data_IF_148300289344
#
_entry.id   IF_148300289344
#
_cell.length_a   1.000
_cell.length_b   1.000
_cell.length_c   1.000
_cell.angle_alpha   90.00
_cell.angle_beta   90.00
_cell.angle_gamma   90.00
#
_symmetry.space_group_name_H-M   'P 1'
#
loop_
_entity.id
_entity.type
_entity.pdbx_description
1 polymer ?
#
# COMPACT_ATOMS: atom_id res chain seq x y z
N UNK A 1 23.70 31.75 10.04
CA UNK A 1 22.65 31.09 10.27
C UNK A 1 21.76 30.57 8.95
N UNK A 2 21.29 29.22 8.80
CA UNK A 2 19.88 28.82 7.95
C UNK A 2 18.77 29.93 8.69
N UNK A 3 17.87 30.23 7.42
CA UNK A 3 16.90 30.91 7.89
C UNK A 3 15.75 29.93 8.06
N UNK A 4 14.53 30.59 8.74
CA UNK A 4 13.52 29.60 9.33
C UNK A 4 12.86 28.88 7.30
N UNK A 5 13.07 29.83 6.53
CA UNK A 5 12.80 29.10 5.35
C UNK A 5 13.70 28.13 5.03
N UNK A 6 14.85 28.19 4.96
CA UNK A 6 15.73 27.00 4.87
C UNK A 6 15.60 26.05 5.93
N UNK A 7 15.29 26.37 7.35
CA UNK A 7 15.24 25.14 8.14
C UNK A 7 13.82 24.25 7.72
N UNK A 8 12.87 24.91 7.07
CA UNK A 8 11.96 23.99 6.88
C UNK A 8 11.82 23.55 5.34
N UNK A 9 12.34 24.15 4.28
CA UNK A 9 12.86 23.57 2.78
C UNK A 9 13.60 22.49 2.97
N UNK A 10 14.62 22.20 3.60
CA UNK A 10 15.73 21.40 4.07
C UNK A 10 14.84 20.03 4.36
N UNK A 11 13.84 20.25 5.50
CA UNK A 11 13.05 19.11 6.22
C UNK A 11 11.62 18.74 5.31
N UNK A 12 11.54 19.12 4.00
CA UNK A 12 10.65 18.44 3.63
C UNK A 12 11.69 16.97 2.39
N UNK A 13 10.80 16.38 2.52
CA UNK A 13 10.97 14.93 1.88
C UNK A 13 10.20 14.65 0.90
N UNK A 14 11.09 13.75 0.02
CA UNK A 14 10.18 13.09 -1.37
C UNK A 14 8.75 12.45 -0.37
N UNK A 15 9.09 11.69 0.64
CA UNK A 15 7.47 10.95 1.32
C UNK A 15 6.70 11.82 1.20
N UNK A 16 6.72 13.09 1.56
CA UNK A 16 5.96 14.00 1.58
C UNK A 16 5.43 14.33 0.58
N UNK A 17 6.40 15.16 -0.74
CA UNK A 17 5.88 14.99 -2.14
C UNK A 17 4.80 13.61 -2.74
N UNK A 18 5.55 13.01 -2.40
CA UNK A 18 4.74 11.77 -2.76
C UNK A 18 3.43 11.64 -2.64
N UNK A 19 3.13 11.90 -0.91
CA UNK A 19 1.54 11.44 -0.27
C UNK A 19 0.76 13.31 -0.72
N UNK A 20 1.38 14.38 -1.23
CA UNK A 20 1.16 15.34 -1.83
C UNK A 20 0.32 15.28 -3.26
N UNK A 21 1.30 14.64 -4.00
CA UNK A 21 0.84 14.15 -5.31
C UNK A 21 -0.19 13.27 -5.40
N UNK A 22 -0.18 12.08 -4.60
CA UNK A 22 -1.55 11.02 -4.25
C UNK A 22 -2.83 11.66 -4.16
N UNK A 23 -2.83 13.25 -2.86
CA UNK A 23 -3.79 13.84 -2.14
C UNK A 23 -4.54 14.84 -3.26
N UNK A 24 -3.61 15.02 -4.10
CA UNK A 24 -4.10 16.04 -5.23
C UNK A 24 -4.46 15.24 -6.31
N UNK A 25 -4.07 14.61 -6.49
CA UNK A 25 -4.66 13.66 -7.82
C UNK A 25 -6.37 12.96 -7.00
N UNK A 26 -6.23 12.96 -6.09
CA UNK A 26 -7.89 12.06 -5.36
C UNK A 26 -8.87 13.60 -5.25
N UNK A 27 -8.17 14.82 -4.81
CA UNK A 27 -8.89 15.96 -5.08
C UNK A 27 -9.18 16.63 -6.25
N UNK A 28 -8.19 16.26 -7.15
CA UNK A 28 -8.82 16.64 -8.22
C UNK A 28 -9.81 15.90 -9.47
N UNK A 29 -9.82 14.44 -8.79
CA UNK A 29 -10.98 13.19 -9.09
C UNK A 29 -11.98 13.53 -8.36
N UNK A 30 -11.99 13.83 -7.42
CA UNK A 30 -13.27 14.36 -6.72
C UNK A 30 -13.88 15.49 -7.07
N UNK A 31 -12.99 16.02 -7.32
CA UNK A 31 -13.91 17.52 -8.52
C UNK A 31 -14.42 17.28 -9.85
N UNK A 32 -13.81 16.45 -10.52
CA UNK A 32 -14.13 15.63 -12.16
C UNK A 32 -15.26 14.78 -11.55
N UNK A 33 -15.19 13.97 -10.71
CA UNK A 33 -16.44 13.06 -10.80
C UNK A 33 -17.30 13.36 -9.45
N UNK A 34 -17.52 14.68 -9.12
CA UNK A 34 -18.04 15.29 -8.13
C UNK A 34 -19.70 14.33 -7.95
N UNK A 35 -20.40 14.74 -9.13
CA UNK A 35 -22.13 13.98 -8.77
C UNK A 35 -21.76 12.72 -8.91
N UNK A 36 -20.82 11.62 -9.09
CA UNK A 36 -20.45 10.28 -9.25
C UNK A 36 -20.39 9.86 -7.85
N UNK A 37 -19.40 10.75 -7.00
CA UNK A 37 -18.57 10.03 -5.92
C UNK A 37 -19.45 10.67 -4.79
N UNK A 38 -19.90 9.27 -3.85
CA UNK A 38 -20.33 9.77 -2.41
C UNK A 38 -18.88 10.46 -1.74
N UNK A 39 -19.90 11.87 -0.68
CA UNK A 39 -19.17 12.23 0.12
C UNK A 39 -17.79 13.32 -0.62
N UNK A 40 -17.70 12.87 -1.96
CA UNK A 40 -16.54 13.75 -2.80
C UNK A 40 -15.96 14.88 -1.80
N UNK A 41 -16.54 16.22 -1.04
CA UNK A 41 -16.46 17.29 0.10
C UNK A 41 -15.36 16.38 0.72
N UNK A 42 -16.13 15.11 1.47
CA UNK A 42 -15.33 14.56 2.49
C UNK A 42 -13.62 13.92 2.20
N UNK A 43 -13.61 13.81 0.98
CA UNK A 43 -12.45 13.60 0.52
C UNK A 43 -11.29 14.52 0.36
N UNK A 44 -11.84 15.74 -0.58
CA UNK A 44 -11.26 16.71 -0.25
C UNK A 44 -10.72 17.63 0.87
N UNK A 45 -11.71 17.58 2.10
CA UNK A 45 -11.65 18.23 3.50
C UNK A 45 -10.75 17.04 3.79
N UNK A 46 -10.19 15.63 4.16
CA UNK A 46 -9.56 15.33 4.71
C UNK A 46 -8.04 14.77 4.17
N UNK A 47 -7.93 15.34 2.69
CA UNK A 47 -6.73 15.79 2.12
C UNK A 47 -5.92 16.76 2.35
N UNK A 48 -6.59 18.08 2.53
CA UNK A 48 -6.67 19.26 2.77
C UNK A 48 -5.86 19.52 4.39
N UNK A 49 -7.08 18.15 5.27
CA UNK A 49 -6.55 18.03 6.78
C UNK A 49 -5.34 17.74 6.71
N UNK A 50 -4.90 16.15 5.77
CA UNK A 50 -3.59 15.29 6.04
C UNK A 50 -2.63 16.36 5.30
N UNK A 51 -2.83 16.95 3.97
CA UNK A 51 -2.04 17.94 3.70
C UNK A 51 -1.30 18.74 4.93
N UNK A 52 -2.10 19.76 5.60
CA UNK A 52 -1.96 20.67 6.36
C UNK A 52 -1.06 20.18 7.21
N UNK A 53 -1.56 18.84 7.97
CA UNK A 53 -1.22 18.57 9.30
C UNK A 53 0.10 17.90 8.89
N UNK A 54 0.79 17.45 7.95
CA UNK A 54 2.39 17.03 7.15
C UNK A 54 3.01 18.58 6.96
N UNK A 55 2.58 19.84 6.88
CA UNK A 55 3.24 20.47 6.46
C UNK A 55 3.47 21.43 7.78
N UNK A 56 2.11 21.24 9.08
CA UNK A 56 2.66 21.42 10.26
C UNK A 56 3.60 20.67 10.82
N UNK A 57 3.85 19.61 10.55
CA UNK A 57 4.84 18.36 10.98
C UNK A 57 6.01 18.94 10.56
N UNK A 58 6.30 19.37 9.74
CA UNK A 58 7.33 19.67 8.81
C UNK A 58 8.36 20.82 9.87
N UNK A 59 7.00 21.70 9.80
CA UNK A 59 7.54 22.90 10.25
C UNK A 59 7.89 23.03 11.93
N UNK A 60 6.87 22.05 12.49
CA UNK A 60 7.52 22.15 13.98
C UNK A 60 8.98 20.81 13.91
N UNK A 61 8.41 20.13 12.97
CA UNK A 61 10.27 19.17 13.47
C UNK A 61 11.38 20.24 12.76
N UNK A 62 11.04 21.57 11.56
CA UNK A 62 12.16 21.87 10.85
C UNK A 62 12.83 23.12 12.56
N UNK A 63 11.14 23.77 13.42
CA UNK A 63 12.06 24.59 14.56
C UNK A 63 11.96 24.31 15.93
N UNK A 64 11.51 22.95 16.60
CA UNK A 64 12.15 22.40 17.67
C UNK A 64 12.83 21.34 17.84
N UNK A 65 13.61 21.12 18.47
CA UNK A 65 14.24 20.06 19.09
C UNK A 65 13.85 18.69 19.45
N UNK A 66 11.69 18.76 19.64
CA UNK A 66 11.58 17.84 20.54
C UNK A 66 11.51 16.56 19.87
N UNK A 67 11.99 15.69 20.24
CA UNK A 67 11.99 14.25 19.99
C UNK A 67 10.42 13.29 19.41
N UNK A 68 9.23 14.08 19.95
CA UNK A 68 8.04 13.35 19.45
C UNK A 68 7.71 13.98 18.50
N UNK A 69 8.36 15.06 17.55
CA UNK A 69 8.06 15.40 16.23
C UNK A 69 8.75 14.52 15.70
N UNK A 70 10.27 14.53 15.76
CA UNK A 70 10.75 13.72 15.36
C UNK A 70 10.53 12.49 14.90
N UNK A 71 10.06 12.06 15.97
CA UNK A 71 9.03 10.59 15.82
C UNK A 71 8.10 10.19 14.60
N UNK A 72 7.25 11.37 15.04
CA UNK A 72 5.62 11.50 14.14
C UNK A 72 6.26 11.82 13.08
N UNK A 73 7.45 12.71 12.23
CA UNK A 73 8.04 12.95 11.06
C UNK A 73 8.43 11.79 10.36
N UNK A 74 8.44 10.91 10.94
CA UNK A 74 9.07 9.27 10.47
C UNK A 74 7.85 8.75 10.33
N UNK A 75 7.00 8.50 11.29
CA UNK A 75 6.00 7.28 11.22
C UNK A 75 4.42 7.81 10.22
N UNK A 76 4.26 9.12 10.18
CA UNK A 76 2.87 9.51 9.83
C UNK A 76 2.95 9.34 8.51
N UNK A 77 3.59 8.57 7.73
CA UNK A 77 3.09 7.61 6.58
C UNK A 77 2.69 6.39 6.64
N UNK A 78 2.51 5.99 7.81
CA UNK A 78 1.84 4.59 7.94
C UNK A 78 0.18 4.89 7.96
N UNK A 79 -0.15 5.92 8.82
CA UNK A 79 -1.43 6.06 8.36
C UNK A 79 -1.93 6.70 7.51
N UNK A 80 -1.49 7.19 7.08
CA UNK A 80 -1.65 8.21 5.46
C UNK A 80 -1.58 7.13 4.36
N UNK A 81 -0.96 5.68 4.20
CA UNK A 81 -0.73 5.00 3.54
C UNK A 81 -2.45 4.17 3.62
N UNK A 82 -2.20 4.16 4.67
CA UNK A 82 -4.08 3.50 4.90
C UNK A 82 -5.15 4.24 4.49
N UNK A 83 -4.79 5.74 5.04
CA UNK A 83 -6.65 6.30 4.46
C UNK A 83 -5.93 6.67 2.86
N UNK A 84 -5.12 6.77 2.54
CA UNK A 84 -4.76 6.41 0.49
C UNK A 84 -5.42 5.67 0.49
N UNK A 85 -5.25 4.30 0.97
CA UNK A 85 -5.78 2.95 0.29
C UNK A 85 -7.33 2.68 0.90
N UNK A 86 -8.23 3.23 2.30
CA UNK A 86 -9.35 3.59 1.73
C UNK A 86 -9.65 4.78 0.91
N UNK A 87 -9.35 5.57 1.00
CA UNK A 87 -9.85 6.56 -0.70
C UNK A 87 -9.76 6.02 -2.09
N UNK A 88 -8.93 5.31 -2.44
CA UNK A 88 -9.01 5.02 -3.46
C UNK A 88 -10.20 3.49 -4.23
N UNK A 89 -10.24 2.94 -3.09
CA UNK A 89 -11.66 2.71 -3.32
C UNK A 89 -12.85 3.23 -3.43
N UNK A 90 -12.98 4.39 -3.17
CA UNK A 90 -14.19 5.30 -3.82
C UNK A 90 -14.09 5.67 -5.09
N UNK A 91 -13.16 5.60 -5.63
CA UNK A 91 -13.18 5.70 -7.34
C UNK A 91 -12.94 4.79 -8.04
N UNK A 92 -12.75 3.61 -7.80
CA UNK A 92 -11.86 2.93 -8.63
C UNK A 92 -13.07 2.70 -9.49
N UNK A 93 -14.22 1.75 -8.90
CA UNK A 93 -15.40 1.80 -9.90
C UNK A 93 -16.31 2.87 -10.72
N UNK A 94 -16.22 4.43 -9.33
CA UNK A 94 -16.73 5.49 -10.51
C UNK A 94 -15.99 5.46 -11.70
N UNK A 95 -14.38 5.67 -11.83
CA UNK A 95 -13.83 6.13 -13.02
C UNK A 95 -13.46 4.65 -14.04
N UNK A 96 -13.36 3.76 -13.45
CA UNK A 96 -13.62 2.26 -14.67
C UNK A 96 -14.58 1.30 -13.63
N UNK A 97 -16.12 1.47 -14.53
CA UNK A 97 -17.02 -0.11 -14.15
C UNK A 97 -16.74 -1.21 -14.12
N UNK A 98 -16.01 -1.35 -15.09
CA UNK A 98 -15.93 -2.65 -15.73
C UNK A 98 -14.92 -3.77 -14.69
N UNK A 99 -15.37 -4.64 -14.33
CA UNK A 99 -14.19 -5.77 -14.00
C UNK A 99 -13.56 -7.24 -14.85
N UNK A 100 -12.49 -7.07 -14.81
CA UNK A 100 -11.49 -7.58 -15.77
C UNK A 100 -11.54 -8.81 -15.22
N UNK A 101 -11.92 -9.54 -13.79
CA UNK A 101 -11.44 -11.38 -13.61
C UNK A 101 -11.35 -12.11 -14.94
N UNK A 102 -12.34 -12.11 -16.23
CA UNK A 102 -12.81 -13.23 -16.89
C UNK A 102 -10.99 -13.33 -17.90
N UNK A 103 -10.49 -12.07 -17.63
CA UNK A 103 -9.02 -11.79 -18.06
C UNK A 103 -8.46 -12.39 -17.70
N UNK A 104 -7.88 -11.95 -16.38
CA UNK A 104 -7.21 -12.53 -15.27
C UNK A 104 -7.02 -14.19 -15.00
N UNK A 105 -8.39 -14.72 -15.39
CA UNK A 105 -9.13 -16.26 -15.12
C UNK A 105 -8.26 -16.78 -16.33
N UNK A 106 -8.85 -16.14 -17.78
CA UNK A 106 -8.12 -16.23 -18.95
C UNK A 106 -6.81 -16.76 -19.12
N UNK A 107 -6.04 -15.93 -18.63
CA UNK A 107 -4.18 -16.05 -18.75
C UNK A 107 -3.89 -16.69 -17.57
N UNK A 108 -4.55 -17.48 -16.54
CA UNK A 108 -4.03 -18.02 -15.68
C UNK A 108 -3.98 -19.56 -16.22
N UNK A 109 -5.63 -19.75 -16.69
CA UNK A 109 -5.83 -20.52 -17.42
C UNK A 109 -4.75 -20.97 -19.01
N UNK A 110 -4.37 -19.80 -19.64
CA UNK A 110 -3.05 -19.84 -20.37
C UNK A 110 -1.66 -20.23 -20.13
N UNK A 111 -1.64 -19.70 -18.60
CA UNK A 111 -0.45 -20.05 -18.47
C UNK A 111 -0.37 -21.54 -17.60
N UNK A 112 -1.52 -22.11 -16.90
CA UNK A 112 -1.21 -23.34 -16.04
C UNK A 112 -2.00 -24.19 -16.55
N UNK A 113 -2.96 -23.92 -17.82
CA UNK A 113 -3.68 -25.14 -18.08
C UNK A 113 -5.07 -25.08 -17.27
N UNK A 114 -5.09 -24.91 -16.08
CA UNK A 114 -6.34 -24.97 -14.89
C UNK A 114 -6.53 -23.29 -14.28
N UNK A 115 -7.67 -23.53 -13.47
CA UNK A 115 -7.51 -22.57 -12.99
C UNK A 115 -6.64 -22.81 -11.02
N UNK A 116 -6.05 -21.94 -10.47
CA UNK A 116 -4.89 -22.09 -9.71
C UNK A 116 -5.37 -22.33 -8.17
N UNK A 117 -6.55 -21.91 -8.33
CA UNK A 117 -7.27 -21.42 -6.94
C UNK A 117 -7.92 -22.90 -6.77
N UNK A 118 -8.24 -23.36 -8.04
CA UNK A 118 -9.16 -24.49 -7.90
C UNK A 118 -8.64 -25.81 -7.66
N UNK A 119 -7.50 -25.69 -8.53
CA UNK A 119 -6.27 -26.72 -8.22
C UNK A 119 -5.37 -26.95 -6.49
N UNK A 120 -5.71 -26.08 -6.49
CA UNK A 120 -4.79 -25.68 -4.83
C UNK A 120 -5.69 -26.05 -3.95
N UNK A 121 -7.10 -25.89 -4.20
CA UNK A 121 -8.49 -26.50 -2.90
C UNK A 121 -7.69 -27.71 -2.59
N UNK A 122 -7.19 -28.84 -3.72
CA UNK A 122 -7.41 -30.41 -3.12
C UNK A 122 -6.00 -30.00 -1.85
N UNK A 123 -5.39 -29.61 -1.46
CA UNK A 123 -4.44 -29.31 -0.51
C UNK A 123 -4.69 -28.77 0.29
N UNK A 124 -6.34 -28.54 0.17
CA UNK A 124 -7.08 -27.44 1.38
C UNK A 124 -7.46 -28.56 2.48
N UNK A 125 -6.62 -28.21 3.87
CA UNK A 125 -6.48 -28.40 5.61
C UNK A 125 -6.67 -26.91 6.80
N UNK A 126 -7.19 -27.18 7.28
CA UNK A 126 -7.67 -26.74 8.55
C UNK A 126 -5.97 -26.13 9.16
N UNK A 127 -5.42 -27.06 9.59
CA UNK A 127 -3.71 -26.25 9.81
C UNK A 127 -2.96 -25.30 8.09
N UNK A 128 -2.74 -26.04 7.18
CA UNK A 128 -2.66 -25.35 6.11
C UNK A 128 -3.19 -23.91 6.22
N UNK A 129 -4.57 -23.92 6.10
CA UNK A 129 -5.27 -22.27 6.23
C UNK A 129 -5.10 -21.60 7.41
N UNK A 130 -5.05 -22.10 8.76
CA UNK A 130 -4.70 -21.36 10.10
C UNK A 130 -3.72 -20.67 9.83
N UNK A 131 -1.97 -21.57 8.82
CA UNK A 131 -0.99 -21.00 9.49
C UNK A 131 -0.86 -19.74 7.76
N UNK A 132 -1.68 -19.97 7.06
CA UNK A 132 -1.76 -19.32 5.93
C UNK A 132 -2.65 -17.56 6.19
N UNK A 133 -3.79 -17.49 6.77
CA UNK A 133 -4.19 -16.61 7.31
C UNK A 133 -3.53 -15.65 8.11
N UNK A 134 -2.79 -16.46 8.68
CA UNK A 134 -1.74 -15.94 9.66
C UNK A 134 -1.22 -15.35 9.34
N UNK A 135 0.03 -15.85 8.23
CA UNK A 135 0.91 -15.11 7.22
C UNK A 135 0.14 -13.94 6.60
N UNK A 136 -0.41 -14.17 5.96
CA UNK A 136 -1.34 -13.32 5.03
C UNK A 136 -1.88 -11.85 6.09
N UNK A 137 -2.47 -12.17 7.14
CA UNK A 137 -2.32 -10.93 8.24
C UNK A 137 -1.00 -10.08 8.78
N UNK A 138 0.04 -11.04 8.67
CA UNK A 138 1.44 -10.23 8.90
C UNK A 138 1.69 -9.36 7.95
N UNK A 139 0.95 -9.23 7.06
CA UNK A 139 0.95 -7.90 5.95
C UNK A 139 1.00 -6.80 6.75
N UNK A 140 0.06 -6.73 7.54
CA UNK A 140 -0.13 -5.34 8.38
C UNK A 140 1.29 -4.94 8.93
N UNK A 141 2.29 -5.84 9.77
CA UNK A 141 2.95 -5.88 10.64
C UNK A 141 4.46 -5.76 9.86
N UNK A 142 4.59 -6.96 9.23
CA UNK A 142 5.97 -6.60 8.87
C UNK A 142 6.83 -5.66 8.68
N UNK A 143 6.18 -4.77 7.72
CA UNK A 143 7.01 -3.29 7.28
C UNK A 143 6.91 -2.46 8.16
N UNK A 144 6.20 -2.28 9.56
CA UNK A 144 6.45 -1.34 10.48
C UNK A 144 7.61 -2.09 11.48
N UNK A 145 6.92 -3.60 11.27
CA UNK A 145 8.31 -3.99 12.47
C UNK A 145 9.86 -3.95 11.93
N UNK A 146 10.07 -3.97 10.05
CA UNK A 146 11.45 -3.48 9.85
C UNK A 146 11.30 -1.66 9.64
N UNK A 147 10.60 -0.66 9.99
CA UNK A 147 10.80 0.46 10.62
C UNK A 147 10.97 1.00 12.06
N UNK A 148 10.41 0.06 12.32
CA UNK A 148 11.16 0.09 14.52
C UNK A 148 12.27 -0.11 14.51
N UNK A 149 12.34 -1.56 13.53
CA UNK A 149 14.31 -2.11 13.73
C UNK A 149 15.23 -0.76 13.15
N UNK A 150 15.01 -0.33 12.47
CA UNK A 150 15.66 0.92 11.95
C UNK A 150 16.16 1.87 13.16
N UNK A 151 14.10 2.69 13.19
CA UNK A 151 14.25 3.38 14.17
C UNK A 151 15.08 2.78 15.65
N UNK A 152 15.47 2.26 15.79
CA UNK A 152 15.72 1.58 17.37
C UNK A 152 16.72 1.28 17.16
N UNK A 153 17.86 1.20 16.31
CA UNK A 153 19.25 1.15 15.48
C UNK A 153 19.93 2.31 15.72
N UNK A 154 18.91 3.47 15.38
CA UNK A 154 19.46 4.78 15.12
C UNK A 154 19.98 4.84 13.13
N UNK A 155 19.20 3.92 12.72
CA UNK A 155 19.77 4.06 11.34
C UNK A 155 18.79 4.81 10.41
N UNK A 156 19.13 6.19 10.49
CA UNK A 156 17.94 7.26 9.97
C UNK A 156 17.70 7.05 8.59
N UNK A 157 19.38 6.86 7.74
CA UNK A 157 19.59 6.99 6.52
C UNK A 157 18.46 5.80 5.99
N UNK A 158 18.39 4.50 6.38
CA UNK A 158 18.34 3.78 6.19
C UNK A 158 16.65 3.87 6.27
N UNK A 159 16.12 4.14 7.25
CA UNK A 159 15.18 4.13 7.67
C UNK A 159 14.11 5.04 6.29
N UNK A 160 14.64 6.11 6.17
CA UNK A 160 14.35 7.28 5.55
C UNK A 160 13.97 6.43 3.55
N UNK A 161 15.10 5.92 3.05
CA UNK A 161 15.10 4.86 2.01
C UNK A 161 14.14 3.58 1.96
N UNK A 162 14.08 3.07 3.37
CA UNK A 162 12.69 2.15 3.11
C UNK A 162 11.39 2.90 3.04
N UNK A 163 11.49 4.13 3.88
CA UNK A 163 9.95 4.68 4.33
C UNK A 163 9.19 4.66 3.20
N UNK A 164 10.54 5.29 2.24
CA UNK A 164 10.10 6.54 0.74
C UNK A 164 9.99 5.16 -0.37
N UNK A 165 10.87 4.42 -0.18
CA UNK A 165 10.45 2.94 -1.15
C UNK A 165 9.48 2.41 -1.21
N UNK A 166 8.88 2.43 0.37
CA UNK A 166 7.53 1.46 0.47
C UNK A 166 6.36 2.53 -0.18
N UNK A 167 6.41 3.49 0.52
CA UNK A 167 5.28 4.85 0.37
C UNK A 167 5.29 5.15 -1.41
N UNK A 168 6.43 5.14 -1.87
CA UNK A 168 6.58 4.98 -3.25
C UNK A 168 5.57 4.08 -4.02
N UNK A 169 5.63 3.13 -3.63
CA UNK A 169 5.21 1.35 -4.22
C UNK A 169 3.82 1.42 -3.64
N UNK A 170 3.57 1.82 -2.67
CA UNK A 170 1.53 1.59 -1.92
C UNK A 170 1.43 2.88 -3.22
N UNK A 171 1.81 3.90 -2.83
CA UNK A 171 0.75 4.81 -3.85
C UNK A 171 0.78 4.55 -5.13
N UNK A 172 1.91 3.82 -6.00
CA UNK A 172 1.32 3.34 -7.65
C UNK A 172 1.13 2.29 -7.68
N UNK A 173 0.75 1.39 -6.62
CA UNK A 173 0.04 0.24 -6.45
C UNK A 173 -1.53 0.83 -6.42
N UNK A 174 -1.94 1.77 -5.82
CA UNK A 174 -3.18 2.57 -5.40
C UNK A 174 -3.80 3.29 -7.05
N UNK A 175 -2.92 3.68 -7.35
CA UNK A 175 -2.87 4.24 -8.63
C UNK A 175 -2.87 3.17 -10.23
N UNK A 176 -2.59 1.87 -9.68
CA UNK A 176 -2.59 0.93 -10.86
C UNK A 176 -4.07 0.10 -10.26
N UNK A 177 -4.71 0.31 -9.93
CA UNK A 177 -5.94 -0.36 -9.44
C UNK A 177 -7.24 0.24 -10.46
N UNK A 178 -6.77 1.40 -11.33
CA UNK A 178 -7.60 2.01 -12.06
C UNK A 178 -7.00 1.28 -13.24
N UNK A 179 -6.63 0.94 -13.53
CA UNK A 179 -6.25 -0.04 -15.04
C UNK A 179 -6.91 -1.11 -15.13
N UNK A 180 -6.85 -2.24 -14.47
CA UNK A 180 -7.50 -3.35 -14.58
C UNK A 180 -8.20 -3.34 -13.39
N UNK A 181 -9.50 -3.31 -12.83
CA UNK A 181 -10.43 -3.28 -11.62
C UNK A 181 -10.30 -4.95 -11.69
N UNK A 182 -10.36 -5.58 -10.73
CA UNK A 182 -10.46 -6.74 -10.04
C UNK A 182 -10.67 -7.25 -8.50
N UNK A 183 -12.10 -8.37 -8.44
CA UNK A 183 -12.64 -8.55 -7.42
C UNK A 183 -11.92 -10.01 -6.70
N UNK A 184 -10.97 -10.63 -7.87
CA UNK A 184 -10.75 -12.17 -7.34
C UNK A 184 -11.64 -12.98 -7.07
N UNK A 185 -10.96 -14.35 -7.27
CA UNK A 185 -11.12 -15.98 -7.44
C UNK A 185 -12.02 -15.97 -5.97
N UNK A 186 -11.89 -15.65 -5.29
CA UNK A 186 -12.82 -16.24 -4.11
C UNK A 186 -14.80 -15.39 -4.35
N UNK A 187 -15.02 -14.79 -5.51
CA UNK A 187 -15.99 -14.26 -5.97
C UNK A 187 -16.56 -14.61 -8.06
N UNK A 188 -15.57 -15.15 -8.33
CA UNK A 188 -15.79 -15.75 -9.91
C UNK A 188 -15.52 -16.99 -9.70
N UNK A 189 -14.67 -17.73 -9.03
CA UNK A 189 -14.38 -18.95 -9.42
C UNK A 189 -14.57 -19.54 -8.28
N UNK A 190 -15.43 -19.34 -7.19
CA UNK A 190 -15.56 -19.74 -5.74
C UNK A 190 -16.70 -19.21 -5.25
N UNK A 191 -17.58 -20.24 -4.31
CA UNK A 191 -18.58 -18.90 -3.35
C UNK A 191 -18.27 -18.83 -2.21
N UNK A 192 -17.96 -17.28 -2.07
CA UNK A 192 -17.73 -16.97 -1.19
C UNK A 192 -18.24 -16.90 0.08
N UNK A 193 -19.70 -17.24 0.11
CA UNK A 193 -20.60 -17.81 1.02
C UNK A 193 -20.15 -19.13 1.95
N UNK A 194 -19.57 -19.96 1.17
CA UNK A 194 -19.02 -20.94 1.15
C UNK A 194 -17.50 -21.40 1.91
N UNK A 195 -17.03 -19.95 2.11
CA UNK A 195 -15.69 -19.51 2.34
C UNK A 195 -14.58 -20.65 3.15
N UNK A 196 -15.79 -20.23 4.72
CA UNK A 196 -15.31 -20.68 5.77
C UNK A 196 -15.50 -22.55 5.62
N UNK A 197 -16.74 -23.13 5.19
CA UNK A 197 -16.45 -24.42 5.14
C UNK A 197 -15.43 -25.16 3.96
N UNK A 198 -15.07 -24.12 2.85
CA UNK A 198 -14.19 -24.60 1.66
C UNK A 198 -12.55 -24.24 2.34
N UNK A 199 -12.22 -23.81 3.26
CA UNK A 199 -11.08 -23.02 3.74
C UNK A 199 -11.15 -22.90 5.15
N UNK A 200 -11.83 -24.00 6.46
CA UNK A 200 -11.95 -24.01 6.93
C UNK A 200 -10.38 -23.96 8.14
N UNK A 201 -10.59 -22.96 8.82
CA UNK A 201 -9.27 -22.48 9.93
C UNK A 201 -9.36 -23.74 11.57
N UNK A 202 -8.40 -23.42 12.53
CA UNK A 202 -7.99 -23.95 13.64
C UNK A 202 -8.72 -23.06 14.73
N UNK A 203 -8.38 -22.39 14.39
CA UNK A 203 -8.41 -20.72 15.83
C UNK A 203 -8.65 -19.63 15.58
N UNK A 204 -7.78 -18.45 14.70
CA UNK A 204 -7.95 -17.34 14.73
C UNK A 204 -8.30 -17.02 13.30
N UNK A 205 -8.68 -18.06 12.12
CA UNK A 205 -8.80 -17.74 11.00
C UNK A 205 -9.80 -17.07 10.70
N UNK A 206 -11.25 -17.62 11.32
CA UNK A 206 -12.65 -16.82 10.74
C UNK A 206 -12.45 -15.55 11.33
N UNK A 207 -11.99 -14.81 12.57
CA UNK A 207 -11.58 -13.85 13.03
C UNK A 207 -10.95 -13.26 12.36
N UNK A 208 -9.68 -13.45 11.50
CA UNK A 208 -8.93 -12.86 10.47
C UNK A 208 -9.07 -12.77 9.44
N UNK A 209 -9.94 -13.57 8.97
CA UNK A 209 -10.68 -13.23 7.57
C UNK A 209 -11.84 -12.59 7.81
N UNK A 210 -12.45 -12.25 9.02
CA UNK A 210 -13.14 -11.35 9.14
C UNK A 210 -12.76 -9.66 9.04
N UNK A 211 -11.49 -9.54 9.52
CA UNK A 211 -10.82 -8.24 9.87
C UNK A 211 -10.74 -8.20 8.15
N UNK A 212 -10.21 -8.90 7.46
CA UNK A 212 -9.59 -8.77 6.37
C UNK A 212 -10.83 -8.27 5.26
N UNK A 213 -11.93 -8.92 5.31
CA UNK A 213 -13.16 -8.36 4.61
C UNK A 213 -13.78 -7.05 4.72
N UNK A 214 -13.64 -6.88 6.15
CA UNK A 214 -13.91 -5.60 6.83
C UNK A 214 -12.53 -4.83 5.98
N UNK A 215 -11.49 -4.75 6.22
CA UNK A 215 -10.55 -3.92 5.42
C UNK A 215 -10.76 -4.11 3.98
N UNK A 216 -11.39 -4.71 3.33
CA UNK A 216 -11.84 -4.81 1.63
C UNK A 216 -12.93 -4.21 1.34
N UNK A 217 -13.67 -3.51 2.47
CA UNK A 217 -14.65 -2.93 2.37
C UNK A 217 -15.94 -4.07 2.46
N UNK A 218 -15.96 -5.13 3.05
CA UNK A 218 -17.19 -5.81 3.26
C UNK A 218 -17.48 -6.19 4.94
N UNK A 219 -18.87 -5.31 5.29
CA UNK A 219 -18.45 -5.27 6.77
C UNK A 219 -19.72 -6.89 6.93
N UNK A 220 -19.59 -7.28 8.58
CA UNK A 220 -20.07 -8.46 8.92
C UNK A 220 -21.92 -8.36 8.14
N UNK A 221 -21.97 -9.21 7.81
CA UNK A 221 -23.45 -9.64 7.14
C UNK A 221 -24.24 -8.39 6.16
N UNK A 222 -22.81 -8.10 5.28
CA UNK A 222 -23.28 -7.69 3.95
C UNK A 222 -24.54 -8.63 3.07
N UNK A 223 -25.41 -8.10 2.40
CA UNK A 223 -26.06 -8.75 1.58
C UNK A 223 -25.15 -9.30 0.35
N UNK A 224 -24.82 -8.04 -0.26
CA UNK A 224 -24.06 -8.37 -1.37
C UNK A 224 -22.31 -7.99 -1.14
N UNK A 225 -21.69 -9.42 -1.22
CA UNK A 225 -20.37 -8.57 -1.02
C UNK A 225 -19.64 -8.32 -2.46
N UNK A 226 -19.92 -8.99 -3.36
CA UNK A 226 -19.24 -8.43 -4.92
C UNK A 226 -19.97 -7.02 -5.19
N UNK A 227 -20.78 -6.48 -4.77
CA UNK A 227 -21.44 -5.57 -4.92
C UNK A 227 -20.67 -4.18 -4.06
N UNK A 228 -20.07 -4.26 -3.12
CA UNK A 228 -19.00 -3.52 -2.37
C UNK A 228 -17.87 -3.50 -2.19
N UNK A 229 -17.23 -4.91 -2.00
CA UNK A 229 -15.96 -5.34 -2.31
C UNK A 229 -14.57 -4.53 -3.11
N UNK A 230 -13.63 -4.09 -2.44
CA UNK A 230 -12.58 -3.38 -2.91
C UNK A 230 -11.92 -4.27 -4.04
N UNK A 231 -11.60 -3.19 -5.74
CA UNK A 231 -10.94 -3.49 -6.98
C UNK A 231 -9.86 -3.17 -6.41
N UNK A 232 -9.34 -3.96 -5.77
CA UNK A 232 -7.68 -4.06 -5.82
C UNK A 232 -7.03 -5.45 -5.85
N UNK A 233 -7.72 -6.58 -6.64
CA UNK A 233 -6.83 -7.73 -7.36
C UNK A 233 -5.68 -7.50 -8.31
N UNK A 234 -6.10 -6.79 -8.66
CA UNK A 234 -4.80 -6.68 -9.86
C UNK A 234 -4.09 -5.02 -9.52
N UNK A 235 -3.08 -5.21 -9.85
CA UNK A 235 -2.06 -6.20 -9.35
C UNK A 235 -2.03 -6.38 -7.93
N UNK A 236 -1.21 -7.39 -7.39
CA UNK A 236 -1.23 -7.65 -5.86
C UNK A 236 -0.46 -6.75 -4.90
N UNK A 237 -1.23 -6.13 -4.75
CA UNK A 237 -0.22 -5.28 -3.44
C UNK A 237 0.26 -5.80 -2.42
N UNK A 238 -0.88 -6.78 -2.00
CA UNK A 238 -0.01 -8.04 -1.20
C UNK A 238 1.53 -8.31 -1.59
N UNK A 239 1.88 -9.06 -2.55
CA UNK A 239 3.08 -9.43 -3.38
C UNK A 239 3.90 -8.39 -3.42
N UNK A 240 3.60 -7.23 -3.63
CA UNK A 240 4.47 -6.26 -4.11
C UNK A 240 5.29 -5.66 -3.25
N UNK A 241 4.40 -5.42 -1.58
CA UNK A 241 5.07 -4.63 -0.35
C UNK A 241 5.77 -5.65 -0.04
N UNK A 242 5.43 -7.12 -0.07
CA UNK A 242 5.52 -8.11 1.23
C UNK A 242 7.50 -7.69 0.12
N UNK A 243 7.61 -8.12 -1.25
CA UNK A 243 8.70 -8.45 -1.47
C UNK A 243 9.37 -7.37 -1.11
N UNK A 244 9.31 -5.59 -1.51
CA UNK A 244 10.18 -5.02 -1.14
C UNK A 244 10.52 -4.70 0.11
N UNK A 245 9.27 -5.34 1.13
CA UNK A 245 10.07 -5.29 2.34
C UNK A 245 11.55 -6.84 2.96
N UNK A 246 11.06 -7.72 2.05
CA UNK A 246 12.02 -8.87 1.95
C UNK A 246 13.11 -8.11 1.69
N UNK A 247 13.45 -7.71 0.31
CA UNK A 247 14.67 -7.07 -0.48
C UNK A 247 14.76 -6.01 0.36
N UNK A 248 14.18 -4.88 1.21
CA UNK A 248 14.91 -3.84 2.27
C UNK A 248 15.67 -4.90 3.53
N UNK A 249 14.84 -5.83 3.47
CA UNK A 249 15.09 -6.73 4.73
C UNK A 249 16.67 -7.49 4.25
N UNK A 250 16.93 -8.08 3.07
CA UNK A 250 18.36 -8.52 2.93
C UNK A 250 19.50 -7.33 2.33
N UNK A 251 18.94 -6.06 1.96
CA UNK A 251 19.49 -4.73 1.56
C UNK A 251 20.42 -4.52 2.77
N UNK A 252 19.49 -4.33 3.79
CA UNK A 252 19.82 -3.71 5.21
C UNK A 252 20.43 -4.57 5.67
N UNK A 253 20.14 -5.75 6.05
CA UNK A 253 21.42 -6.82 6.96
C UNK A 253 19.88 -6.92 7.80
N UNK A 254 18.55 -6.86 7.46
CA UNK A 254 17.99 -7.03 9.19
C UNK A 254 17.92 -7.92 9.72
N UNK A 255 18.13 -7.52 11.53
CA UNK A 255 17.70 -9.36 11.96
C UNK A 255 16.70 -9.86 11.61
N UNK A 256 15.34 -9.24 11.22
CA UNK A 256 13.90 -10.17 10.97
C UNK A 256 14.31 -10.31 9.37
N UNK A 257 15.65 -10.52 8.41
CA UNK A 257 15.67 -10.63 7.36
C UNK A 257 14.85 -12.26 6.73
N UNK A 258 15.01 -13.03 7.28
CA UNK A 258 14.89 -14.41 7.30
C UNK A 258 13.46 -14.57 7.59
N UNK A 259 12.92 -14.47 8.85
CA UNK A 259 11.80 -13.76 8.99
C UNK A 259 10.45 -13.85 8.28
N UNK A 260 10.81 -11.92 7.49
CA UNK A 260 10.65 -11.74 6.57
C UNK A 260 10.13 -12.79 4.95
N UNK A 261 11.54 -13.22 4.94
CA UNK A 261 11.61 -14.08 3.61
C UNK A 261 10.62 -15.40 3.97
N UNK A 262 10.78 -16.00 5.28
CA UNK A 262 9.79 -16.99 5.22
C UNK A 262 8.55 -16.89 5.33
N UNK A 263 8.06 -15.77 6.40
CA UNK A 263 6.69 -15.26 6.87
C UNK A 263 6.56 -14.73 5.21
N UNK A 264 6.91 -13.72 4.28
CA UNK A 264 6.75 -13.04 3.61
C UNK A 264 6.45 -14.21 1.93
N UNK A 265 6.96 -15.29 1.85
CA UNK A 265 7.12 -15.99 0.49
C UNK A 265 5.97 -16.78 1.28
N UNK A 266 5.56 -17.22 2.23
CA UNK A 266 4.30 -17.73 2.61
C UNK A 266 3.03 -16.76 2.60
N UNK A 267 2.97 -15.97 3.59
CA UNK A 267 2.14 -14.63 2.53
C UNK A 267 1.86 -14.49 1.12
N UNK A 268 3.30 -14.45 0.07
CA UNK A 268 2.73 -14.20 -1.64
C UNK A 268 2.35 -15.69 -1.58
N UNK A 269 2.13 -17.23 -1.07
CA UNK A 269 1.31 -18.04 -1.07
C UNK A 269 0.13 -17.90 -1.05
N UNK A 270 0.19 -17.49 -0.01
CA UNK A 270 -1.35 -17.16 0.86
C UNK A 270 -2.18 -16.72 -0.25
N UNK A 271 -1.76 -15.52 -0.42
CA UNK A 271 -2.88 -15.04 -1.69
C UNK A 271 -3.85 -15.71 -2.58
N UNK A 272 -2.92 -16.91 -3.29
CA UNK A 272 -3.58 -17.84 -3.87
C UNK A 272 -4.25 -18.90 -3.60
N UNK A 273 -3.68 -19.25 -2.35
CA UNK A 273 -4.19 -20.25 -1.54
C UNK A 273 -5.93 -19.90 -0.95
N UNK A 274 -5.79 -18.58 -0.36
CA UNK A 274 -6.71 -18.16 0.30
C UNK A 274 -8.04 -17.67 -0.77
N UNK A 275 -7.60 -17.81 -1.97
CA UNK A 275 -8.61 -17.12 -2.84
C UNK A 275 -8.59 -15.40 -3.45
N UNK A 276 -7.19 -14.77 -2.48
CA UNK A 276 -7.59 -13.39 -2.44
C UNK A 276 -7.27 -12.74 -4.16
N UNK A 277 -5.86 -13.71 -4.42
CA UNK A 277 -5.53 -13.33 -6.22
C UNK A 277 -5.98 -14.09 -6.98
N UNK A 278 -5.50 -14.17 -8.16
CA UNK A 278 -5.48 -14.78 -9.59
C UNK A 278 -4.01 -15.07 -9.53
N UNK A 279 -2.95 -15.80 -9.92
CA UNK A 279 -1.34 -15.93 -9.90
C UNK A 279 -0.93 -14.79 -11.19
N UNK A 280 -1.55 -14.77 -11.95
CA UNK A 280 -1.16 -13.64 -12.63
C UNK A 280 -0.99 -12.11 -12.41
N UNK A 281 -1.80 -12.15 -11.23
CA UNK A 281 -1.80 -10.61 -10.12
C UNK A 281 -0.63 -10.55 -9.68
N UNK A 282 -0.71 -11.85 -8.97
CA UNK A 282 0.92 -12.16 -8.09
C UNK A 282 2.11 -11.68 -9.03
N UNK A 283 2.50 -12.26 -10.30
CA UNK A 283 3.35 -12.30 -11.30
C UNK A 283 3.81 -10.54 -11.19
N UNK A 284 2.67 -9.94 -11.73
CA UNK A 284 2.24 -8.65 -12.10
C UNK A 284 2.76 -7.92 -10.98
N UNK A 285 1.92 -7.81 -9.49
CA UNK A 285 2.79 -7.19 -8.13
C UNK A 285 4.31 -7.51 -8.22
N UNK A 286 4.53 -8.50 -8.62
CA UNK A 286 6.01 -9.27 -8.54
C UNK A 286 6.99 -8.09 -9.39
N UNK A 287 6.83 -8.20 -10.90
CA UNK A 287 7.31 -7.60 -11.55
C UNK A 287 6.98 -5.79 -10.89
N UNK A 288 6.47 -5.50 -10.64
CA UNK A 288 6.00 -4.14 -10.10
C UNK A 288 6.73 -3.71 -8.68
N UNK A 289 6.42 -4.61 -7.68
CA UNK A 289 8.12 -4.42 -7.03
C UNK A 289 9.61 -3.84 -7.65
N UNK A 290 10.15 -4.75 -8.23
CA UNK A 290 11.16 -4.54 -8.76
C UNK A 290 11.66 -3.65 -9.94
N UNK A 291 10.51 -2.87 -10.82
CA UNK A 291 10.44 -1.85 -11.45
C UNK A 291 10.68 -0.23 -10.75
N UNK A 292 9.40 -0.79 -9.83
CA UNK A 292 9.16 0.85 -9.41
C UNK A 292 10.27 0.79 -7.97
N UNK A 293 10.58 0.23 -7.73
CA UNK A 293 11.33 -0.04 -6.24
C UNK A 293 13.20 0.51 -6.82
N UNK A 294 13.18 -0.25 -8.26
CA UNK A 294 14.57 0.31 -9.00
C UNK A 294 14.40 1.81 -9.67
N UNK A 295 13.11 2.26 -9.94
CA UNK A 295 12.95 3.41 -10.02
C UNK A 295 12.64 4.71 -9.09
N UNK A 296 12.85 4.23 -8.14
CA UNK A 296 12.45 4.85 -7.04
C UNK A 296 13.30 6.42 -6.28
N UNK A 297 14.93 5.55 -6.81
CA UNK A 297 15.73 6.34 -6.35
C UNK A 297 16.37 7.60 -7.63
N UNK A 298 15.70 7.09 -8.68
CA UNK A 298 15.85 8.38 -9.53
C UNK A 298 14.85 9.58 -9.51
N UNK A 299 13.58 9.04 -9.22
CA UNK A 299 12.30 10.02 -8.59
C UNK A 299 13.26 10.79 -7.35
N UNK A 300 13.68 9.80 -6.82
CA UNK A 300 14.05 10.73 -5.41
C UNK A 300 15.26 12.54 -5.42
N UNK A 301 15.98 12.20 -6.38
CA UNK A 301 17.29 12.71 -7.01
C UNK A 301 16.61 13.65 -7.85
N UNK A 302 15.46 13.60 -8.68
CA UNK A 302 14.88 14.59 -9.71
C UNK A 302 13.83 15.36 -8.79
N UNK A 303 13.54 15.25 -7.71
CA UNK A 303 12.50 15.57 -6.59
C UNK A 303 13.32 16.56 -5.71
N UNK A 304 14.56 16.02 -5.34
CA UNK A 304 15.49 16.90 -4.40
C UNK A 304 16.02 17.62 -5.17
N UNK A 305 16.48 17.88 -6.80
CA UNK A 305 16.99 18.72 -7.63
C UNK A 305 16.56 19.86 -8.15
N UNK A 306 15.23 19.75 -7.92
CA UNK A 306 13.86 20.70 -8.35
C UNK A 306 13.92 21.17 -6.59
N UNK A 307 13.43 20.72 -5.64
CA UNK A 307 13.67 21.48 -3.95
C UNK A 307 14.25 22.27 -4.46
N UNK A 308 15.92 21.75 -4.42
CA UNK A 308 17.19 22.50 -4.43
C UNK A 308 17.05 23.83 -5.42
N UNK A 309 16.27 23.67 -6.41
CA UNK A 309 16.11 24.99 -7.46
C UNK A 309 15.27 25.75 -7.19
N UNK A 310 13.93 25.57 -6.03
CA UNK A 310 13.07 25.84 -6.10
C UNK A 310 13.78 27.15 -4.34
N UNK A 311 14.63 26.79 -3.69
CA UNK A 311 15.27 27.56 -2.45
C UNK A 311 15.85 28.38 -3.24
N UNK A 312 16.61 27.93 -4.41
CA UNK A 312 17.84 29.15 -4.63
C UNK A 312 16.82 29.93 -5.41
N UNK A 313 15.84 29.59 -6.17
CA UNK A 313 14.73 31.44 -6.37
C UNK A 313 14.36 31.85 -5.36
N UNK A 314 13.82 31.40 -4.36
CA UNK A 314 13.21 31.83 -2.84
C UNK A 314 14.35 32.86 -2.43
N UNK A 315 15.89 32.45 -2.36
CA UNK A 315 16.49 33.25 -2.02
C UNK A 315 17.22 34.51 -2.56
N UNK A 316 16.89 34.15 -3.85
CA UNK A 316 16.82 35.00 -4.87
C UNK A 316 15.86 36.24 -4.83
N UNK A 317 14.42 35.83 -5.15
CA UNK A 317 13.53 37.14 -4.72
C UNK A 317 13.52 37.74 -3.09
N UNK A 318 14.16 37.14 -1.95
CA UNK A 318 14.16 37.45 -0.98
C UNK A 318 15.45 38.33 -0.67
N UNK A 319 16.15 38.65 -1.86
CA UNK A 319 17.65 39.35 -1.34
C UNK A 319 18.35 38.80 -0.88
N UNK A 320 18.35 37.24 -0.12
CA UNK A 320 19.10 36.59 0.72
C UNK A 320 20.49 36.45 -0.08
N UNK A 321 21.42 36.82 -0.55
CA UNK A 321 22.54 36.07 -1.05
C UNK A 321 23.24 35.01 -0.45
#
# INVERSE_FOLDING_TARGET
MKTVAERITANISSVDVYSMVIMLIFCLMSVVFYPFIPNAANVVVLDVFMASAIGAMVVLHALTDVKLFAMFRRFYVIPIIYLMYDQVHVFVQTVHPIDYDDWFIIADRAIFGTDPTVWLARFSSPLITEYLQICYFLFYVMPIMQAVELWRKGDIERLDVFTRGMAFCYFISYLAYFALPAIGPRFTLHDFAALDADLPGLLVTPVLRDLINIGGGIAIGTPDPVAVVNRDCMPSGHTMMTLVNILFGFRFRSRFRWFFFVIGGSLIISTVYLRYHYVVDVLVGALMAVIFLSLEPWVNTWIESHMRSVTALWKTLLGEH
#
